data_IF_601723339774
#
_entry.id   IF_601723339774
#
_cell.length_a   1.000
_cell.length_b   1.000
_cell.length_c   1.000
_cell.angle_alpha   90.00
_cell.angle_beta   90.00
_cell.angle_gamma   90.00
#
_symmetry.space_group_name_H-M   'P 1'
#
loop_
_entity.id
_entity.type
_entity.pdbx_description
1 polymer ?
#
# COMPACT_ATOMS: atom_id res chain seq x y z
N UNK A 1 6.29 -34.96 -19.62
CA UNK A 1 6.51 -33.85 -19.77
C UNK A 1 6.17 -32.88 -18.56
N UNK A 2 7.10 -32.78 -17.34
CA UNK A 2 6.97 -32.06 -16.33
C UNK A 2 7.12 -29.94 -16.17
N UNK A 3 6.50 -29.57 -16.66
CA UNK A 3 6.72 -27.97 -16.47
C UNK A 3 7.66 -27.89 -15.12
N UNK A 4 8.73 -27.35 -15.28
CA UNK A 4 9.40 -26.70 -14.16
C UNK A 4 8.34 -25.73 -13.19
N UNK A 5 8.19 -25.55 -12.24
CA UNK A 5 7.08 -24.64 -11.74
C UNK A 5 8.23 -22.99 -11.69
N UNK A 6 7.83 -22.20 -12.52
CA UNK A 6 8.51 -20.75 -12.41
C UNK A 6 8.28 -20.50 -11.36
N UNK A 7 9.28 -20.58 -10.09
CA UNK A 7 9.60 -19.81 -9.23
C UNK A 7 9.88 -18.25 -9.43
N UNK A 8 8.79 -17.67 -9.81
CA UNK A 8 8.81 -16.17 -9.80
C UNK A 8 9.64 -15.87 -7.75
N UNK A 9 10.77 -15.62 -8.01
CA UNK A 9 11.66 -15.22 -6.27
C UNK A 9 10.71 -14.52 -5.91
N UNK A 10 10.01 -14.85 -4.64
CA UNK A 10 8.83 -14.37 -3.11
C UNK A 10 9.79 -12.94 -3.25
N UNK A 11 10.88 -12.69 -3.32
CA UNK A 11 11.74 -11.28 -2.63
C UNK A 11 10.97 -10.17 -3.83
N UNK A 12 10.89 -10.39 -5.01
CA UNK A 12 11.12 -9.14 -6.14
C UNK A 12 9.30 -8.50 -5.37
N UNK A 13 8.28 -9.23 -5.69
CA UNK A 13 6.90 -8.40 -5.12
C UNK A 13 6.54 -7.46 -4.02
N UNK A 14 7.28 -8.56 -2.86
CA UNK A 14 7.55 -7.55 -1.61
C UNK A 14 8.15 -6.24 -1.27
N UNK A 15 9.08 -6.18 -1.95
CA UNK A 15 10.20 -5.02 -2.13
C UNK A 15 9.95 -4.17 -2.33
N UNK A 16 9.08 -3.95 -3.71
CA UNK A 16 7.89 -3.38 -4.49
C UNK A 16 6.55 -3.29 -3.75
N UNK A 17 6.15 -3.36 -3.16
CA UNK A 17 4.80 -3.49 -2.24
C UNK A 17 3.97 -2.33 -1.33
N UNK A 18 2.62 -2.21 -1.10
CA UNK A 18 2.09 -1.57 -0.34
C UNK A 18 2.04 -1.69 1.22
N UNK A 19 2.22 -2.84 1.57
CA UNK A 19 2.85 -3.58 3.18
C UNK A 19 4.04 -3.15 3.09
N UNK A 20 5.09 -3.70 2.46
CA UNK A 20 5.89 -2.85 2.58
C UNK A 20 6.45 -1.36 3.18
N UNK A 21 5.93 -0.56 2.21
CA UNK A 21 5.84 0.81 1.67
C UNK A 21 5.02 1.25 3.49
N UNK A 22 3.70 0.67 3.81
CA UNK A 22 3.16 1.02 4.75
C UNK A 22 3.66 0.61 5.96
N UNK A 23 4.44 -0.16 6.30
CA UNK A 23 5.46 -0.55 7.15
C UNK A 23 6.69 0.07 7.45
N UNK A 24 7.41 1.03 6.23
CA UNK A 24 8.15 1.67 6.30
C UNK A 24 8.04 2.98 6.83
N UNK A 25 7.07 4.05 6.71
CA UNK A 25 6.34 5.08 6.99
C UNK A 25 5.78 4.74 8.37
N UNK A 26 5.73 3.54 8.55
CA UNK A 26 4.78 3.27 10.25
C UNK A 26 6.19 3.51 11.59
N UNK A 27 7.29 2.83 11.18
CA UNK A 27 8.56 2.96 11.33
C UNK A 27 9.33 4.29 11.81
N UNK A 28 9.31 4.83 10.49
CA UNK A 28 9.58 6.46 10.29
C UNK A 28 8.14 7.51 11.04
N UNK A 29 7.32 7.12 10.89
CA UNK A 29 6.61 8.25 11.42
C UNK A 29 6.06 7.94 13.38
N UNK A 30 6.97 7.28 13.54
CA UNK A 30 7.24 6.62 15.60
C UNK A 30 7.19 8.16 16.13
N UNK A 31 8.11 8.94 15.12
CA UNK A 31 8.69 10.08 16.13
C UNK A 31 7.88 11.61 16.06
N UNK A 32 7.18 11.52 15.25
CA UNK A 32 6.33 12.83 14.58
C UNK A 32 5.07 12.37 14.38
N UNK A 33 4.02 11.48 14.27
CA UNK A 33 2.97 10.96 14.48
C UNK A 33 2.42 10.67 16.02
N UNK A 34 1.32 10.79 16.07
CA UNK A 34 0.26 9.93 17.17
C UNK A 34 0.34 8.72 17.31
N UNK A 35 0.40 7.91 18.43
CA UNK A 35 0.29 6.60 18.62
C UNK A 35 -0.52 5.48 17.90
N UNK A 36 -1.74 6.51 17.64
CA UNK A 36 -3.17 6.15 17.09
C UNK A 36 -2.81 5.84 15.39
N UNK A 37 -2.01 6.87 14.69
CA UNK A 37 -1.61 6.77 13.55
C UNK A 37 -0.65 5.82 13.12
N UNK A 38 0.30 5.82 13.90
CA UNK A 38 1.33 4.50 13.74
C UNK A 38 0.88 3.06 13.83
N UNK A 39 -0.68 3.04 14.94
CA UNK A 39 -0.87 2.39 15.15
C UNK A 39 -1.79 1.11 13.75
N UNK A 40 -2.78 2.46 13.25
CA UNK A 40 -3.36 2.70 12.00
C UNK A 40 -2.54 2.16 10.53
N UNK A 41 -1.12 2.95 10.75
CA UNK A 41 -0.18 2.43 9.55
C UNK A 41 0.25 0.34 10.07
N UNK A 42 0.58 0.39 10.93
CA UNK A 42 0.90 -1.32 10.70
C UNK A 42 -0.12 -2.09 10.63
N UNK A 43 -1.33 -1.72 11.17
CA UNK A 43 -2.43 -2.47 11.37
C UNK A 43 -2.86 -2.77 9.72
N UNK A 44 -2.74 -1.54 8.66
CA UNK A 44 -2.97 -1.67 7.56
C UNK A 44 -2.00 -1.78 6.62
N UNK A 45 -0.42 -2.32 7.10
CA UNK A 45 0.36 -2.80 6.26
C UNK A 45 0.06 -4.26 6.53
N UNK A 46 -0.29 -4.56 7.80
CA UNK A 46 -0.44 -6.60 7.78
C UNK A 46 -1.69 -7.08 7.21
N UNK A 47 -2.88 -5.92 6.42
CA UNK A 47 -4.34 -6.33 6.43
C UNK A 47 -3.93 -6.35 4.48
N UNK A 48 -2.92 -5.49 4.03
CA UNK A 48 -2.50 -5.03 2.45
C UNK A 48 -1.58 -6.40 2.45
N UNK A 49 -0.68 -6.54 3.41
CA UNK A 49 0.39 -7.89 2.98
C UNK A 49 -0.50 -9.52 2.59
N UNK A 50 -1.69 -9.74 3.36
CA UNK A 50 -2.45 -10.57 3.02
C UNK A 50 -3.46 -10.51 1.81
N UNK A 51 -3.51 -9.58 1.64
CA UNK A 51 -4.05 -9.65 0.16
C UNK A 51 -3.40 -9.59 -0.94
N UNK A 52 -2.22 -8.86 -0.63
CA UNK A 52 -1.18 -9.36 -1.53
C UNK A 52 -0.42 -10.56 -1.76
N UNK A 53 -0.17 -11.09 -0.64
CA UNK A 53 -0.30 -12.73 -0.85
C UNK A 53 -1.21 -13.16 -1.27
N UNK A 54 -2.08 -13.12 -1.43
CA UNK A 54 -3.93 -14.13 -2.09
C UNK A 54 -3.55 -13.67 -3.49
N UNK A 55 -3.48 -12.74 -3.83
CA UNK A 55 -3.20 -12.31 -5.29
C UNK A 55 -2.00 -12.72 -5.91
N UNK A 56 -0.93 -12.64 -5.04
CA UNK A 56 0.67 -13.51 -5.41
C UNK A 56 0.43 -14.81 -5.63
N UNK A 57 -0.25 -15.69 -4.98
CA UNK A 57 -1.02 -16.87 -4.68
C UNK A 57 -1.48 -17.38 -6.33
N UNK A 58 -2.69 -16.79 -5.92
CA UNK A 58 -3.75 -16.67 -7.26
C UNK A 58 -3.04 -17.00 -8.80
N UNK A 59 -2.07 -16.02 -8.99
CA UNK A 59 -0.83 -15.86 -9.97
C UNK A 59 -0.37 -16.75 -10.31
N UNK A 60 0.37 -17.22 -9.42
CA UNK A 60 1.28 -18.72 -9.10
C UNK A 60 0.64 -20.00 -9.29
N UNK A 61 -0.49 -20.14 -9.31
CA UNK A 61 -1.52 -21.21 -9.62
C UNK A 61 -2.53 -21.04 -11.25
N UNK A 62 -2.07 -19.80 -11.62
CA UNK A 62 -2.77 -19.91 -12.74
C UNK A 62 -1.98 -18.51 -13.68
N UNK A 63 -0.95 -18.94 -13.75
CA UNK A 63 -0.02 -17.80 -14.90
C UNK A 63 -0.47 -17.17 -16.13
N UNK A 64 -0.64 -16.33 -16.25
CA UNK A 64 -1.28 -15.70 -17.60
C UNK A 64 -2.70 -15.97 -17.69
N UNK A 65 -3.74 -16.22 -16.83
CA UNK A 65 -5.06 -16.23 -16.37
C UNK A 65 -5.82 -15.17 -15.44
N UNK A 66 -6.88 -14.75 -15.72
CA UNK A 66 -7.96 -13.69 -14.97
C UNK A 66 -7.75 -14.59 -13.43
N UNK A 67 -6.98 -13.74 -12.42
CA UNK A 67 -7.30 -14.16 -11.12
C UNK A 67 -9.34 -14.55 -10.94
N UNK A 68 -9.36 -13.31 -10.94
CA UNK A 68 -10.86 -12.91 -10.69
C UNK A 68 -11.81 -12.39 -11.90
N UNK A 69 -12.63 -13.04 -12.30
CA UNK A 69 -13.92 -12.45 -13.26
C UNK A 69 -14.14 -11.36 -13.22
N UNK A 70 -14.17 -10.56 -11.35
CA UNK A 70 -14.42 -9.36 -11.06
C UNK A 70 -13.37 -8.38 -11.37
N UNK A 71 -13.31 -7.30 -12.24
CA UNK A 71 -12.67 -6.21 -12.96
C UNK A 71 -11.91 -5.69 -11.50
N UNK A 72 -12.33 -5.04 -10.73
CA UNK A 72 -12.37 -4.55 -9.61
C UNK A 72 -11.83 -5.44 -8.23
N UNK A 73 -11.84 -6.58 -8.47
CA UNK A 73 -11.22 -7.70 -7.08
C UNK A 73 -10.34 -7.39 -6.05
N UNK A 74 -8.96 -6.79 -6.90
CA UNK A 74 -8.03 -6.31 -6.70
C UNK A 74 -7.93 -4.87 -5.76
N UNK A 75 -8.52 -3.75 -6.67
CA UNK A 75 -8.81 -2.60 -5.95
C UNK A 75 -9.89 -2.85 -4.76
N UNK A 76 -10.86 -3.42 -5.07
CA UNK A 76 -11.88 -3.77 -3.50
C UNK A 76 -10.91 -4.38 -2.33
N UNK A 77 -10.02 -5.61 -2.48
CA UNK A 77 -9.66 -5.76 -1.68
C UNK A 77 -8.46 -5.06 -0.73
N UNK A 78 -7.45 -3.84 -2.19
CA UNK A 78 -6.78 -2.56 -1.28
C UNK A 78 -7.92 -1.77 -0.35
N UNK A 79 -8.45 -1.16 -1.12
CA UNK A 79 -9.52 -0.25 -0.19
C UNK A 79 -9.97 -0.93 1.07
N UNK A 80 -10.64 -2.41 1.24
CA UNK A 80 -10.92 -3.20 2.48
C UNK A 80 -9.66 -2.51 2.94
N UNK A 81 -8.67 -3.75 2.74
CA UNK A 81 -7.43 -3.43 3.67
C UNK A 81 -6.78 -2.02 4.09
N UNK A 82 -6.90 -0.68 3.68
CA UNK A 82 -6.85 0.45 3.83
C UNK A 82 -8.03 0.86 4.59
N UNK A 83 -8.94 0.67 4.62
CA UNK A 83 -10.10 1.09 5.37
C UNK A 83 -10.40 1.91 6.37
N UNK A 84 -9.70 1.43 7.68
CA UNK A 84 -9.86 2.13 9.03
C UNK A 84 -8.35 3.03 8.59
N UNK A 85 -7.19 2.79 8.25
CA UNK A 85 -6.51 3.95 8.03
C UNK A 85 -6.72 4.97 6.90
N UNK A 86 -7.67 5.09 6.04
CA UNK A 86 -8.08 6.17 5.89
C UNK A 86 -9.42 7.05 6.51
N UNK A 87 -10.05 6.14 7.12
CA UNK A 87 -11.17 6.25 8.24
C UNK A 87 -10.02 7.86 9.24
N UNK A 88 -9.18 7.11 9.68
CA UNK A 88 -8.43 7.84 10.67
C UNK A 88 -7.81 9.26 9.98
N UNK A 89 -6.77 9.03 8.98
CA UNK A 89 -6.79 10.00 8.07
C UNK A 89 -7.24 10.86 7.59
N UNK A 90 -8.58 10.86 7.53
CA UNK A 90 -9.68 11.81 7.05
C UNK A 90 -10.47 12.24 8.49
N UNK A 91 -10.38 11.94 10.31
CA UNK A 91 -10.93 12.04 11.25
C UNK A 91 -11.08 13.81 11.05
N UNK A 92 -12.14 14.18 11.06
CA UNK A 92 -12.42 16.04 11.53
C UNK A 92 -11.34 16.30 12.74
N UNK A 93 -11.04 15.45 13.33
CA UNK A 93 -10.37 15.48 14.68
C UNK A 93 -9.06 16.11 14.34
N UNK A 94 -8.18 15.36 13.37
CA UNK A 94 -7.15 16.24 12.94
C UNK A 94 -6.34 17.09 12.09
N UNK A 95 -7.79 18.15 11.98
CA UNK A 95 -7.65 19.40 11.44
C UNK A 95 -6.93 20.38 11.80
N UNK A 96 -6.55 20.19 13.37
CA UNK A 96 -5.89 21.28 13.60
C UNK A 96 -4.64 21.13 14.83
N UNK A 97 -4.30 19.57 14.51
CA UNK A 97 -3.19 18.76 15.10
C UNK A 97 -1.80 18.96 14.43
N UNK A 98 -1.04 18.78 15.17
CA UNK A 98 0.15 18.51 14.82
C UNK A 98 0.26 17.49 13.71
N UNK A 99 -0.72 16.44 13.36
CA UNK A 99 -0.71 15.18 12.72
C UNK A 99 -1.66 15.85 11.72
N UNK A 100 -1.83 16.83 11.26
CA UNK A 100 -3.29 17.57 10.65
C UNK A 100 -2.24 16.84 8.84
N UNK A 101 -0.46 17.59 8.63
CA UNK A 101 0.03 17.96 7.65
C UNK A 101 0.45 15.88 7.11
N UNK A 102 0.92 15.66 8.24
CA UNK A 102 1.21 14.11 8.11
C UNK A 102 0.34 13.05 7.63
N UNK A 103 -1.07 13.30 8.33
CA UNK A 103 -1.82 12.61 7.89
C UNK A 103 -2.56 12.72 6.42
N UNK A 104 -2.23 14.80 6.40
CA UNK A 104 -3.00 14.62 5.10
C UNK A 104 -2.01 14.03 3.61
N UNK A 105 -0.65 14.13 4.19
CA UNK A 105 0.15 13.62 3.02
C UNK A 105 -0.25 12.44 2.71
N UNK A 106 -0.22 11.78 3.74
CA UNK A 106 -0.11 10.03 3.31
C UNK A 106 -1.39 9.24 2.81
N UNK A 107 -2.57 9.97 3.08
CA UNK A 107 -3.80 10.18 2.47
C UNK A 107 -3.61 10.41 1.09
N UNK A 108 -2.97 11.70 0.68
CA UNK A 108 -2.76 11.93 -1.02
C UNK A 108 -2.28 11.05 -1.80
N UNK A 109 -1.23 10.44 -0.75
CA UNK A 109 -0.37 9.09 -1.68
C UNK A 109 -1.15 8.35 -1.57
N UNK A 110 -1.95 7.31 -0.42
CA UNK A 110 -2.92 6.50 -0.92
C UNK A 110 -3.83 5.98 -1.82
N UNK A 111 -4.54 8.17 -2.05
CA UNK A 111 -5.17 8.07 -2.81
C UNK A 111 -4.57 7.64 -4.55
N UNK A 112 -3.30 7.94 -4.45
CA UNK A 112 -2.67 8.03 -6.12
C UNK A 112 -2.61 6.75 -6.10
N UNK A 113 -2.11 5.68 -4.94
CA UNK A 113 -1.72 4.37 -4.75
C UNK A 113 -2.60 3.85 -5.68
N UNK A 114 -4.17 3.96 -4.83
CA UNK A 114 -5.70 3.51 -5.20
C UNK A 114 -5.94 3.88 -6.58
N UNK A 115 -5.60 4.86 -7.01
CA UNK A 115 -5.75 5.57 -8.54
C UNK A 115 -5.08 4.33 -9.80
N UNK A 116 -3.58 4.36 -9.20
CA UNK A 116 -3.02 3.15 -10.04
C UNK A 116 -3.57 1.51 -10.08
N UNK A 117 -3.96 1.17 -9.03
CA UNK A 117 -4.48 -0.23 -8.67
C UNK A 117 -5.76 -0.17 -9.14
N UNK A 118 -7.15 0.67 -9.28
CA UNK A 118 -8.02 1.22 -10.36
C UNK A 118 -8.04 0.54 -11.48
N UNK A 119 -6.88 1.59 -12.44
CA UNK A 119 -6.67 1.12 -13.57
C UNK A 119 -6.29 0.05 -13.90
N UNK A 120 -4.89 -0.38 -13.11
CA UNK A 120 -4.41 -1.54 -13.82
C UNK A 120 -4.31 -3.06 -12.90
N UNK A 121 -5.38 -2.79 -11.97
CA UNK A 121 -5.60 -4.11 -10.97
C UNK A 121 -6.40 -5.19 -11.95
N UNK A 122 -6.30 -5.24 -12.95
CA UNK A 122 -7.14 -6.45 -14.12
C UNK A 122 -5.64 -7.14 -14.50
N UNK A 123 -4.39 -6.36 -14.15
CA UNK A 123 -3.36 -6.62 -14.81
C UNK A 123 -2.32 -6.21 -13.82
N UNK A 124 -2.05 -7.97 -12.98
CA UNK A 124 -1.23 -7.49 -11.53
C UNK A 124 0.18 -7.77 -11.96
N UNK A 125 0.77 -8.40 -13.24
CA UNK A 125 2.16 -8.19 -13.55
C UNK A 125 3.09 -7.16 -13.92
N UNK A 126 1.76 -6.02 -14.65
CA UNK A 126 1.75 -4.81 -14.96
C UNK A 126 2.03 -4.11 -14.22
N UNK A 127 1.25 -4.35 -13.36
CA UNK A 127 0.88 -3.42 -11.66
C UNK A 127 2.43 -3.18 -11.16
N UNK A 128 2.40 -4.25 -10.56
CA UNK A 128 4.00 -4.42 -9.92
C UNK A 128 5.29 -3.60 -10.80
N UNK A 129 5.10 -3.74 -12.18
CA UNK A 129 6.25 -3.43 -12.71
C UNK A 129 5.56 -2.19 -13.56
N UNK A 130 4.71 -1.36 -12.72
CA UNK A 130 4.16 0.35 -13.51
C UNK A 130 5.44 1.59 -12.77
N UNK A 131 5.90 2.03 -13.81
CA UNK A 131 7.01 2.95 -12.78
C UNK A 131 6.46 3.89 -12.07
N UNK A 132 5.27 4.32 -12.44
CA UNK A 132 4.27 5.02 -11.56
C UNK A 132 3.65 4.45 -9.73
N UNK A 133 3.65 3.09 -10.13
CA UNK A 133 3.45 2.45 -9.13
C UNK A 133 5.01 2.72 -7.99
N UNK A 134 5.79 2.18 -8.65
CA UNK A 134 7.39 2.23 -7.85
C UNK A 134 7.20 3.84 -7.31
N UNK A 135 6.63 4.74 -8.00
CA UNK A 135 7.34 6.24 -7.60
C UNK A 135 6.34 6.08 -6.39
N UNK A 136 5.19 6.01 -6.54
CA UNK A 136 3.98 6.59 -5.85
C UNK A 136 4.09 6.01 -4.29
N UNK A 137 4.90 4.52 -4.28
CA UNK A 137 5.20 3.85 -3.12
C UNK A 137 6.47 4.59 -2.63
N UNK A 138 7.18 4.58 -3.37
CA UNK A 138 8.67 5.81 -2.67
C UNK A 138 8.34 6.93 -2.27
N UNK A 139 7.25 7.54 -2.89
CA UNK A 139 7.19 8.75 -2.28
C UNK A 139 6.24 8.62 -1.07
N UNK A 140 5.13 7.59 -0.46
CA UNK A 140 4.86 7.50 0.08
C UNK A 140 5.83 7.12 1.53
N UNK A 141 6.83 6.04 1.33
CA UNK A 141 7.76 5.42 2.10
C UNK A 141 8.72 6.79 2.63
N UNK A 142 8.97 7.55 2.18
CA UNK A 142 9.65 8.98 2.62
C UNK A 142 9.02 10.13 2.39
N UNK A 143 7.86 10.18 3.20
CA UNK A 143 6.79 11.48 3.48
C UNK A 143 7.65 11.87 4.29
N UNK A 144 8.27 13.38 4.30
CA UNK A 144 9.30 13.98 5.23
C UNK A 144 8.20 14.29 6.27
N UNK A 145 8.86 13.38 7.51
CA UNK A 145 8.26 13.34 8.73
C UNK A 145 8.81 14.69 8.81
N UNK A 146 7.48 15.79 9.61
CA UNK A 146 7.49 17.18 9.65
C UNK A 146 8.65 17.65 10.49
N UNK A 147 9.61 18.51 9.79
CA UNK A 147 10.37 18.95 10.32
C UNK A 147 10.43 20.28 10.87
N UNK A 148 9.43 20.36 12.29
CA UNK A 148 9.08 21.26 12.82
C UNK A 148 10.09 21.80 13.58
N UNK A 149 10.15 22.89 12.63
CA UNK A 149 11.32 24.16 12.87
C UNK A 149 11.29 24.48 14.49
N UNK A 150 12.59 23.84 14.70
CA UNK A 150 13.52 24.26 16.24
C UNK A 150 14.38 25.29 15.31
N UNK A 151 13.42 26.45 15.59
CA UNK A 151 14.37 27.90 15.79
C UNK A 151 13.73 28.15 16.81
#
# INVERSE_FOLDING_TARGET
MQLAPTIYPIATWYQGSLSCALNHVAQTAKAAASPEITASLDEAAGRVYIHESYIYELQAVNPGHIINPDPLFVYNGYLCALHNLIGVLTAPELKNTADCQVCHNIYMRLQEILKIIYYRGYDIPGLFQDPNMSKALSDLAFIPACQASRQ
#
